data_IF_971971644319
#
_entry.id   IF_971971644319
#
_cell.length_a   1.000
_cell.length_b   1.000
_cell.length_c   1.000
_cell.angle_alpha   90.00
_cell.angle_beta   90.00
_cell.angle_gamma   90.00
#
_symmetry.space_group_name_H-M   'P 1'
#
loop_
_entity.id
_entity.type
_entity.pdbx_description
1 polymer ?
#
# COMPACT_ATOMS: atom_id res chain seq x y z
N UNK A 1 -0.16 12.88 12.27
CA UNK A 1 0.59 12.35 11.33
C UNK A 1 -0.36 12.35 9.91
N UNK A 2 0.20 12.32 8.62
CA UNK A 2 -0.19 13.72 7.74
C UNK A 2 -1.26 12.78 7.39
N UNK A 3 -2.47 13.51 6.95
CA UNK A 3 -3.79 12.37 6.02
C UNK A 3 -2.93 11.15 5.14
N UNK A 4 -1.79 11.82 4.40
CA UNK A 4 -0.81 10.74 3.35
C UNK A 4 -0.22 9.63 4.62
N UNK A 5 0.19 10.24 5.33
CA UNK A 5 0.63 9.01 6.41
C UNK A 5 -0.78 7.88 6.84
N UNK A 6 -1.88 8.76 7.18
CA UNK A 6 -2.83 7.82 7.36
C UNK A 6 -3.66 6.81 6.51
N UNK A 7 -3.46 7.47 5.23
CA UNK A 7 -3.66 6.71 3.96
C UNK A 7 -2.91 5.18 3.91
N UNK A 8 -1.31 5.83 4.04
CA UNK A 8 -0.23 4.57 3.56
C UNK A 8 -0.41 3.57 5.05
N UNK A 9 -0.83 3.94 5.85
CA UNK A 9 -1.13 2.58 7.27
C UNK A 9 -2.43 2.22 6.40
N UNK A 10 -3.29 2.80 6.46
CA UNK A 10 -4.28 1.80 5.52
C UNK A 10 -4.05 0.81 3.80
N UNK A 11 -3.22 1.50 3.72
CA UNK A 11 -3.56 0.88 2.00
C UNK A 11 -1.89 -0.72 2.54
N UNK A 12 -0.91 -0.19 3.42
CA UNK A 12 -0.02 -1.28 3.71
C UNK A 12 -0.94 -2.42 4.90
N UNK A 13 -1.84 -2.00 5.22
CA UNK A 13 -2.48 -3.31 6.11
C UNK A 13 -3.57 -3.80 5.22
N UNK A 14 -4.23 -3.36 4.29
CA UNK A 14 -4.96 -3.93 2.63
C UNK A 14 -4.35 -4.98 2.67
N UNK A 15 -2.76 -4.79 2.22
CA UNK A 15 -1.86 -5.38 1.66
C UNK A 15 -1.39 -6.38 2.03
N UNK A 16 -1.13 -6.43 3.35
CA UNK A 16 -1.12 -7.31 4.43
C UNK A 16 -2.13 -8.39 4.27
N UNK A 17 -3.17 -8.16 5.04
CA UNK A 17 -4.48 -8.88 4.98
C UNK A 17 -4.46 -9.63 3.75
N UNK A 18 -4.56 -9.27 2.15
CA UNK A 18 -4.63 -9.60 1.27
C UNK A 18 -3.62 -10.99 1.20
N UNK A 19 -2.48 -10.65 1.48
CA UNK A 19 -0.98 -11.27 1.45
C UNK A 19 -1.78 -12.99 1.92
N UNK A 20 -1.97 -12.48 3.38
CA UNK A 20 -2.53 -13.66 4.75
C UNK A 20 -3.22 -14.22 4.14
N UNK A 21 -4.29 -13.69 3.84
CA UNK A 21 -6.21 -14.72 2.85
C UNK A 21 -5.31 -15.20 1.71
N UNK A 22 -4.04 -14.90 0.63
CA UNK A 22 -3.75 -15.28 -0.25
C UNK A 22 -3.66 -16.44 0.27
N UNK A 23 -1.98 -16.84 0.93
CA UNK A 23 -0.94 -17.67 1.76
C UNK A 23 -2.16 -18.35 1.98
N UNK A 24 -3.54 -18.29 3.30
CA UNK A 24 -4.04 -19.17 4.03
C UNK A 24 -5.02 -20.40 2.49
N UNK A 25 -5.24 -19.42 1.70
CA UNK A 25 -5.82 -20.03 0.66
C UNK A 25 -5.13 -20.55 -0.44
N UNK A 26 -3.86 -20.34 -0.80
CA UNK A 26 -2.91 -21.19 -1.54
C UNK A 26 -2.96 -20.59 -2.85
N UNK A 27 -3.50 -19.67 -3.33
CA UNK A 27 -4.11 -18.45 -4.20
C UNK A 27 -2.71 -18.14 -4.82
N UNK A 28 -2.45 -18.20 -6.16
CA UNK A 28 -1.33 -17.36 -6.44
C UNK A 28 -1.98 -15.75 -6.99
N UNK A 29 -0.89 -14.79 -6.75
CA UNK A 29 -1.07 -13.15 -6.51
C UNK A 29 -2.06 -12.98 -7.83
N UNK A 30 -2.71 -12.48 -7.86
CA UNK A 30 -4.13 -11.98 -8.74
C UNK A 30 -4.02 -10.45 -9.41
N UNK A 31 -4.81 -10.39 -10.25
CA UNK A 31 -5.08 -8.75 -10.77
C UNK A 31 -5.13 -7.86 -9.43
N UNK A 32 -5.76 -8.32 -8.29
CA UNK A 32 -6.12 -7.41 -7.36
C UNK A 32 -4.89 -7.07 -6.37
N UNK A 33 -3.86 -8.37 -6.35
CA UNK A 33 -2.87 -7.74 -5.30
C UNK A 33 -2.04 -6.59 -6.50
N UNK A 34 -1.99 -6.70 -8.09
CA UNK A 34 -0.95 -5.47 -8.78
C UNK A 34 -1.72 -4.40 -8.33
N UNK A 35 -3.27 -4.17 -8.40
CA UNK A 35 -3.80 -2.92 -8.17
C UNK A 35 -3.43 -2.12 -6.54
N UNK A 36 -3.76 -3.30 -5.79
CA UNK A 36 -3.32 -2.99 -4.28
C UNK A 36 -1.97 -2.79 -4.11
N UNK A 37 -1.18 -2.96 -4.86
CA UNK A 37 0.67 -2.92 -4.94
C UNK A 37 0.79 -1.53 -5.47
N UNK A 38 -0.02 -1.11 -6.31
CA UNK A 38 0.18 0.27 -7.17
C UNK A 38 -0.16 1.17 -6.29
N UNK A 39 -1.27 1.00 -5.40
CA UNK A 39 -1.89 2.36 -4.83
C UNK A 39 -0.20 2.08 -3.15
N UNK A 40 0.24 1.46 -2.87
CA UNK A 40 1.15 0.93 -2.04
C UNK A 40 2.14 2.32 -2.66
N UNK A 41 2.57 1.68 -3.80
CA UNK A 41 3.83 2.09 -4.68
C UNK A 41 3.32 4.06 -4.76
N UNK A 42 2.04 4.44 -5.38
CA UNK A 42 1.99 5.61 -5.46
C UNK A 42 1.72 6.58 -4.43
N UNK A 43 1.33 6.45 -2.90
CA UNK A 43 1.23 6.65 -1.90
C UNK A 43 2.46 7.04 -0.90
N UNK A 44 3.62 6.11 -1.86
CA UNK A 44 4.93 6.22 -1.31
C UNK A 44 5.55 7.32 -1.79
N UNK A 45 5.17 7.50 -3.39
CA UNK A 45 6.20 8.13 -4.25
C UNK A 45 5.34 10.17 -3.46
N UNK A 46 4.19 9.65 -3.27
CA UNK A 46 3.26 11.03 -2.97
C UNK A 46 4.18 11.46 -1.60
N UNK A 47 4.55 10.57 -0.47
CA UNK A 47 5.29 11.03 0.63
C UNK A 47 6.49 11.72 0.36
N UNK A 48 7.11 10.79 -0.50
CA UNK A 48 8.42 11.36 -1.24
C UNK A 48 8.54 12.43 -1.43
N UNK A 49 7.41 13.35 -2.18
CA UNK A 49 7.42 14.47 -2.50
C UNK A 49 7.27 15.66 -1.40
N UNK A 50 6.13 15.20 -0.68
CA UNK A 50 6.35 15.85 0.53
C UNK A 50 7.21 16.04 1.72
N UNK A 51 8.02 15.02 1.80
CA UNK A 51 9.25 15.76 2.53
C UNK A 51 9.89 16.04 1.83
N UNK A 52 10.39 16.27 0.59
CA UNK A 52 11.23 17.18 -0.38
C UNK A 52 10.43 18.62 -0.06
N UNK A 53 9.20 18.75 -0.22
CA UNK A 53 8.69 19.61 -0.17
C UNK A 53 8.61 20.79 1.04
N UNK A 54 8.86 19.68 2.31
CA UNK A 54 8.87 20.27 3.47
C UNK A 54 10.54 20.62 4.34
N UNK A 55 11.40 20.32 3.44
CA UNK A 55 12.87 20.33 3.72
C UNK A 55 13.38 21.87 2.97
#
# INVERSE_FOLDING_TARGET
MTKLQILQVIAVTILGIYVILAYTNYTEADWFFFIIASINIILWVLRLRERKTNN
#
